data_IF_574683425467
#
_entry.id   IF_574683425467
#
_cell.length_a   1.000
_cell.length_b   1.000
_cell.length_c   1.000
_cell.angle_alpha   90.00
_cell.angle_beta   90.00
_cell.angle_gamma   90.00
#
_symmetry.space_group_name_H-M   'P 1'
#
loop_
_entity.id
_entity.type
_entity.pdbx_description
1 polymer ?
#
# COMPACT_ATOMS: atom_id res chain seq x y z
N UNK A 1 -48.11 -47.91 -25.21
CA UNK A 1 -48.22 -48.24 -23.88
C UNK A 1 -48.57 -47.05 -22.95
N UNK A 2 -50.11 -46.81 -22.23
CA UNK A 2 -50.14 -46.92 -21.35
C UNK A 2 -49.67 -46.14 -20.18
N UNK A 3 -50.21 -45.52 -19.61
CA UNK A 3 -51.11 -44.57 -18.64
C UNK A 3 -50.26 -44.19 -17.43
N UNK A 4 -50.45 -43.03 -16.76
CA UNK A 4 -51.60 -42.25 -16.42
C UNK A 4 -51.15 -41.06 -15.11
N UNK A 5 -51.90 -40.25 -15.38
CA UNK A 5 -51.75 -39.14 -14.55
C UNK A 5 -52.63 -39.38 -13.18
N UNK A 6 -52.99 -38.93 -11.94
CA UNK A 6 -52.76 -37.55 -11.27
C UNK A 6 -52.55 -37.82 -10.01
N UNK A 7 -52.13 -36.81 -8.91
CA UNK A 7 -52.19 -36.34 -7.39
C UNK A 7 -52.47 -35.39 -6.84
N UNK A 8 -53.51 -34.61 -6.62
CA UNK A 8 -53.18 -33.06 -6.21
C UNK A 8 -53.83 -33.50 -4.64
N UNK A 9 -53.43 -32.66 -3.34
CA UNK A 9 -54.06 -32.07 -2.17
C UNK A 9 -53.27 -30.68 -2.34
N UNK A 10 -54.36 -29.65 -2.26
CA UNK A 10 -55.21 -28.91 -1.26
C UNK A 10 -54.99 -29.12 -0.03
N UNK A 11 -54.13 -27.85 0.46
CA UNK A 11 -54.81 -26.94 1.37
C UNK A 11 -54.68 -27.35 3.02
N UNK A 12 -53.83 -26.02 3.59
CA UNK A 12 -54.54 -25.87 4.87
C UNK A 12 -53.62 -24.70 5.65
N UNK A 13 -53.52 -23.40 5.83
CA UNK A 13 -53.21 -22.64 6.56
C UNK A 13 -53.76 -22.87 7.83
N UNK A 14 -52.90 -22.44 9.12
CA UNK A 14 -53.73 -21.20 10.01
C UNK A 14 -53.16 -20.27 10.23
N UNK A 15 -53.97 -19.55 10.75
CA UNK A 15 -53.69 -17.72 10.99
C UNK A 15 -52.85 -17.81 12.41
N UNK A 16 -52.42 -16.59 12.58
CA UNK A 16 -52.44 -15.85 13.75
C UNK A 16 -51.49 -16.35 14.64
N UNK A 17 -50.54 -14.84 15.04
CA UNK A 17 -50.69 -14.13 16.57
C UNK A 17 -49.85 -12.72 15.41
N UNK A 18 -50.56 -11.46 15.50
CA UNK A 18 -50.19 -9.91 15.65
C UNK A 18 -49.76 -10.13 17.57
N UNK A 19 -48.50 -9.64 17.58
CA UNK A 19 -47.84 -8.35 19.19
C UNK A 19 -47.12 -7.55 18.46
N UNK A 20 -47.62 -6.27 18.05
CA UNK A 20 -47.12 -5.10 18.61
C UNK A 20 -46.56 -5.25 20.32
N UNK A 21 -45.39 -4.81 19.97
CA UNK A 21 -44.84 -3.84 21.18
C UNK A 21 -43.76 -2.68 21.07
N UNK A 22 -44.48 -1.29 20.39
CA UNK A 22 -43.67 -0.16 20.85
C UNK A 22 -43.04 0.12 22.17
N UNK A 23 -41.70 0.31 22.26
CA UNK A 23 -41.37 0.88 23.64
C UNK A 23 -40.44 2.10 23.09
N UNK A 24 -41.13 3.37 22.85
CA UNK A 24 -40.14 4.87 23.21
C UNK A 24 -39.87 4.48 24.55
N UNK A 25 -38.61 4.81 24.91
CA UNK A 25 -38.06 5.81 26.36
C UNK A 25 -36.54 7.10 26.26
N UNK A 26 -37.70 8.26 25.35
CA UNK A 26 -36.50 9.27 26.17
C UNK A 26 -36.20 9.79 27.54
N UNK A 27 -35.10 9.56 27.63
CA UNK A 27 -34.94 10.36 29.57
C UNK A 27 -34.06 11.37 29.16
N UNK A 28 -34.09 12.47 28.97
CA UNK A 28 -33.75 13.60 29.19
C UNK A 28 -32.69 13.71 30.31
N UNK A 29 -31.69 14.79 30.02
CA UNK A 29 -31.22 15.80 30.13
C UNK A 29 -30.75 15.34 31.80
N UNK A 30 -29.06 15.58 32.10
CA UNK A 30 -28.66 16.50 33.00
C UNK A 30 -27.23 16.93 32.52
N UNK A 31 -27.48 18.18 31.98
CA UNK A 31 -26.20 19.57 32.31
C UNK A 31 -26.09 19.77 33.88
N UNK A 32 -24.37 19.25 34.04
CA UNK A 32 -24.03 19.80 35.35
C UNK A 32 -22.81 20.67 34.63
N UNK A 33 -23.59 22.24 34.83
CA UNK A 33 -22.20 23.26 34.70
C UNK A 33 -22.27 23.56 36.45
N UNK A 34 -20.71 23.64 37.05
CA UNK A 34 -20.25 24.07 38.52
C UNK A 34 -19.44 25.47 37.32
N UNK A 35 -19.33 26.61 38.23
CA UNK A 35 -19.28 27.66 37.29
C UNK A 35 -18.25 28.01 39.19
N UNK A 36 -16.88 28.76 38.41
CA UNK A 36 -16.01 29.79 39.42
C UNK A 36 -15.53 29.71 40.48
N UNK A 37 -14.05 30.22 40.40
CA UNK A 37 -13.35 31.21 41.25
C UNK A 37 -13.19 30.56 42.85
N UNK A 38 -11.96 30.48 43.17
CA UNK A 38 -11.16 31.88 43.40
C UNK A 38 -9.71 32.00 43.86
N UNK A 39 -8.71 32.71 43.54
CA UNK A 39 -7.88 33.39 43.87
C UNK A 39 -6.26 33.11 44.49
N UNK A 40 -5.22 33.33 44.03
CA UNK A 40 -4.04 33.53 44.78
C UNK A 40 -2.68 32.48 43.90
N UNK A 41 -1.80 33.00 43.94
CA UNK A 41 -0.82 34.33 43.75
C UNK A 41 0.07 34.50 42.95
N UNK A 42 0.58 35.35 42.28
CA UNK A 42 1.70 35.96 41.63
C UNK A 42 2.70 35.58 42.40
N UNK A 43 3.98 35.59 41.97
CA UNK A 43 5.17 35.85 42.52
C UNK A 43 6.17 35.74 41.48
N UNK A 44 6.24 37.08 40.56
CA UNK A 44 7.50 37.16 40.11
C UNK A 44 8.68 37.13 41.15
N UNK A 45 10.28 36.54 40.41
CA UNK A 45 11.11 37.01 41.74
C UNK A 45 11.99 37.22 40.77
N UNK A 46 12.90 38.38 40.84
CA UNK A 46 13.90 39.00 39.53
C UNK A 46 15.04 37.86 39.39
N UNK A 47 15.81 38.19 38.20
CA UNK A 47 17.11 38.18 38.14
C UNK A 47 18.18 38.69 38.81
N UNK A 48 19.79 37.92 39.69
CA UNK A 48 20.72 38.42 39.70
C UNK A 48 21.37 38.36 38.57
N UNK A 49 21.56 39.42 37.66
CA UNK A 49 23.03 39.05 36.74
C UNK A 49 24.53 39.37 37.66
N UNK A 50 25.53 38.29 37.61
CA UNK A 50 26.92 38.92 37.78
C UNK A 50 27.93 38.13 36.52
N UNK A 51 28.63 38.85 36.72
CA UNK A 51 29.68 39.13 35.11
C UNK A 51 30.81 38.14 35.97
N UNK A 52 31.66 37.11 34.95
CA UNK A 52 32.82 36.81 34.80
C UNK A 52 33.15 35.90 35.61
N UNK A 53 33.79 35.13 34.79
CA UNK A 53 34.97 34.69 34.30
C UNK A 53 35.62 33.53 33.70
N UNK A 54 36.52 34.09 32.55
CA UNK A 54 36.67 33.29 31.38
C UNK A 54 38.16 32.24 32.02
N UNK A 55 37.61 30.80 31.87
CA UNK A 55 38.95 29.76 31.86
C UNK A 55 39.04 29.02 30.74
N UNK A 56 39.76 29.05 29.87
CA UNK A 56 40.47 28.37 28.96
C UNK A 56 40.84 26.89 29.42
N UNK A 57 39.68 26.02 29.07
CA UNK A 57 39.47 24.91 29.30
C UNK A 57 40.04 24.74 27.66
N UNK A 58 41.09 24.13 27.11
CA UNK A 58 41.51 23.34 25.81
C UNK A 58 40.20 21.77 25.92
N UNK A 59 39.38 22.14 25.26
CA UNK A 59 38.63 20.36 25.21
C UNK A 59 39.06 20.27 23.80
N UNK A 60 39.60 19.50 23.28
CA UNK A 60 40.11 18.69 22.41
C UNK A 60 39.01 17.91 21.52
N UNK A 61 38.02 18.57 20.95
CA UNK A 61 37.02 18.31 19.76
C UNK A 61 37.48 17.29 18.87
N UNK A 62 37.79 16.03 19.09
CA UNK A 62 37.62 14.72 17.84
C UNK A 62 36.38 14.88 17.13
N UNK A 63 36.55 15.32 16.18
CA UNK A 63 35.52 15.30 14.95
C UNK A 63 35.07 13.57 14.62
N UNK A 64 34.36 13.30 15.13
CA UNK A 64 33.78 12.02 14.86
C UNK A 64 33.30 12.22 13.27
N UNK A 65 33.99 12.09 12.39
CA UNK A 65 33.24 11.29 11.15
C UNK A 65 32.16 10.73 10.97
N UNK A 66 30.97 10.95 10.85
CA UNK A 66 30.02 10.39 10.64
C UNK A 66 29.99 9.42 9.22
N UNK A 67 30.81 8.27 9.13
CA UNK A 67 30.90 7.59 8.23
C UNK A 67 29.32 6.98 7.34
N UNK A 68 29.01 7.81 6.43
CA UNK A 68 28.03 7.28 5.42
C UNK A 68 28.27 5.84 5.04
N UNK A 69 26.40 5.51 5.30
CA UNK A 69 26.65 4.22 4.38
C UNK A 69 27.47 3.79 3.55
N UNK A 70 27.99 3.17 2.63
CA UNK A 70 28.38 2.70 2.15
C UNK A 70 27.35 2.79 0.50
N UNK A 71 27.75 3.89 -0.27
CA UNK A 71 26.99 4.06 -1.45
C UNK A 71 26.86 2.96 -2.40
N UNK A 72 26.26 2.18 -2.95
CA UNK A 72 26.18 0.80 -3.67
C UNK A 72 26.66 0.83 -4.57
N UNK A 73 27.53 -0.12 -4.36
CA UNK A 73 28.58 -0.39 -5.84
C UNK A 73 27.35 -0.50 -7.54
N UNK A 74 28.53 0.38 -7.98
CA UNK A 74 28.02 0.66 -10.26
C UNK A 74 27.65 -0.93 -9.73
N UNK A 75 26.55 -0.94 -10.49
CA UNK A 75 25.16 -2.06 -10.82
C UNK A 75 26.94 -2.57 -12.35
N UNK A 76 26.83 -4.02 -12.04
CA UNK A 76 27.85 -4.95 -12.67
C UNK A 76 27.35 -4.50 -13.82
N UNK A 77 28.36 -4.21 -15.24
CA UNK A 77 27.30 -4.27 -16.33
C UNK A 77 27.08 -5.45 -17.10
N UNK A 78 25.53 -5.33 -17.04
CA UNK A 78 24.69 -6.56 -18.02
C UNK A 78 23.88 -5.17 -18.56
N UNK A 79 23.12 -5.56 -19.45
CA UNK A 79 22.00 -4.66 -20.33
C UNK A 79 21.52 -4.21 -19.39
N UNK A 80 20.77 -2.64 -20.20
CA UNK A 80 20.24 -1.73 -19.22
C UNK A 80 19.18 -2.98 -18.51
N UNK A 81 18.76 -2.80 -17.11
CA UNK A 81 17.64 -3.70 -16.76
C UNK A 81 16.15 -2.61 -16.91
N UNK A 82 15.27 -3.14 -17.27
CA UNK A 82 13.82 -2.08 -17.75
C UNK A 82 12.94 -2.77 -16.06
N UNK A 83 13.07 -1.37 -15.20
CA UNK A 83 11.84 -2.22 -14.10
C UNK A 83 10.91 -1.01 -14.74
N UNK A 84 9.65 -1.85 -14.40
CA UNK A 84 8.55 -1.52 -14.62
C UNK A 84 7.72 -0.93 -12.97
N UNK A 85 7.34 -0.19 -13.37
CA UNK A 85 6.35 0.66 -11.83
C UNK A 85 5.08 0.38 -12.33
N UNK A 86 4.14 0.16 -11.96
CA UNK A 86 2.95 0.04 -11.93
C UNK A 86 1.88 0.84 -10.91
N UNK A 87 1.44 1.83 -11.11
CA UNK A 87 1.01 2.53 -10.31
C UNK A 87 -0.48 2.23 -10.60
N UNK A 88 -1.24 1.56 -9.00
CA UNK A 88 -2.34 1.04 -8.64
C UNK A 88 -3.39 1.56 -9.94
N UNK A 89 -4.48 1.16 -9.50
CA UNK A 89 -5.80 1.69 -10.27
C UNK A 89 -6.18 2.69 -11.35
N UNK A 90 -6.78 3.30 -11.38
CA UNK A 90 -6.95 4.19 -12.82
C UNK A 90 -7.68 5.64 -12.04
N UNK A 91 -7.33 6.87 -12.54
CA UNK A 91 -8.26 8.25 -11.68
C UNK A 91 -9.84 7.87 -12.68
N UNK A 92 -9.93 7.51 -13.91
CA UNK A 92 -11.64 7.15 -14.16
C UNK A 92 -12.13 6.06 -13.86
N UNK A 93 -11.78 5.36 -13.40
CA UNK A 93 -12.61 3.41 -12.86
C UNK A 93 -13.86 4.10 -12.03
N UNK A 94 -13.80 4.76 -11.30
CA UNK A 94 -15.15 5.49 -10.56
C UNK A 94 -16.56 5.66 -11.46
N UNK A 95 -16.52 6.62 -13.18
CA UNK A 95 -17.08 6.54 -13.91
C UNK A 95 -17.57 4.95 -14.94
N UNK A 96 -16.57 4.44 -15.03
CA UNK A 96 -16.80 3.44 -15.79
C UNK A 96 -16.80 1.58 -15.16
N UNK A 97 -17.72 1.93 -14.36
CA UNK A 97 -18.42 0.27 -13.54
C UNK A 97 -18.03 -0.70 -14.66
N UNK A 98 -18.97 -0.59 -16.00
CA UNK A 98 -18.94 -1.80 -16.84
C UNK A 98 -17.84 -1.92 -17.47
N UNK A 99 -16.84 -1.22 -17.56
CA UNK A 99 -15.58 -1.57 -18.71
C UNK A 99 -14.92 -2.12 -17.40
N UNK A 100 -14.34 -1.56 -16.19
CA UNK A 100 -13.48 -2.28 -14.99
C UNK A 100 -13.99 -3.40 -14.42
N UNK A 101 -15.13 -3.87 -14.44
CA UNK A 101 -16.47 -5.03 -14.31
C UNK A 101 -15.83 -6.61 -14.93
N UNK A 102 -15.77 -5.73 -16.37
CA UNK A 102 -15.22 -7.11 -17.50
C UNK A 102 -14.48 -7.81 -17.07
N UNK A 103 -14.79 -9.24 -16.87
CA UNK A 103 -13.85 -10.34 -16.44
C UNK A 103 -12.71 -10.49 -17.62
N UNK A 104 -11.46 -10.87 -16.71
CA UNK A 104 -9.83 -10.72 -17.23
C UNK A 104 -9.50 -12.08 -16.95
N UNK A 105 -8.80 -12.95 -17.88
CA UNK A 105 -7.51 -13.92 -17.36
C UNK A 105 -7.05 -13.25 -16.23
N UNK A 106 -6.79 -14.07 -14.67
CA UNK A 106 -6.16 -14.12 -13.70
C UNK A 106 -4.94 -15.01 -13.09
N UNK A 107 -4.65 -16.17 -14.51
CA UNK A 107 -3.86 -17.23 -14.07
C UNK A 107 -4.47 -18.28 -13.34
N UNK A 108 -5.40 -18.88 -14.36
CA UNK A 108 -6.32 -20.31 -13.89
C UNK A 108 -7.61 -19.39 -13.57
N UNK A 109 -7.96 -18.90 -13.92
CA UNK A 109 -9.44 -18.15 -12.94
C UNK A 109 -9.42 -16.86 -13.60
N UNK A 110 -10.78 -16.10 -13.86
CA UNK A 110 -11.08 -15.01 -13.97
C UNK A 110 -11.26 -13.91 -12.84
N UNK A 111 -11.11 -12.59 -13.09
CA UNK A 111 -11.12 -11.46 -11.91
C UNK A 111 -11.61 -10.55 -12.96
N UNK A 112 -12.33 -9.66 -12.19
CA UNK A 112 -12.55 -7.88 -12.95
C UNK A 112 -11.34 -6.94 -13.77
N UNK A 113 -11.21 -6.49 -14.63
CA UNK A 113 -10.33 -5.82 -15.43
C UNK A 113 -9.92 -4.63 -14.37
N UNK A 114 -10.24 -4.33 -13.71
CA UNK A 114 -9.78 -2.87 -12.83
C UNK A 114 -10.76 -2.94 -11.40
N UNK A 115 -10.34 -2.13 -10.14
CA UNK A 115 -11.11 -1.67 -9.73
C UNK A 115 -10.56 -0.01 -9.38
N UNK A 116 -11.35 0.67 -8.25
CA UNK A 116 -11.51 2.07 -8.11
C UNK A 116 -10.16 2.09 -7.04
N UNK A 117 -9.97 1.09 -6.04
CA UNK A 117 -9.31 1.55 -5.48
C UNK A 117 -9.76 2.03 -4.10
N UNK A 118 -9.11 1.96 -3.20
CA UNK A 118 -9.02 2.72 -1.47
C UNK A 118 -9.28 4.39 -1.17
N UNK A 119 -9.47 5.03 -0.79
CA UNK A 119 -9.46 6.12 -0.37
C UNK A 119 -8.94 6.74 1.09
N UNK A 120 -8.57 7.69 1.08
CA UNK A 120 -8.69 8.18 2.82
C UNK A 120 -10.14 8.70 3.50
N UNK A 121 -10.10 8.77 4.38
CA UNK A 121 -11.40 9.50 4.91
C UNK A 121 -11.74 10.95 4.75
N UNK A 122 -10.62 11.58 4.36
CA UNK A 122 -10.55 12.71 3.75
C UNK A 122 -10.55 13.27 2.08
N UNK A 123 -10.99 11.50 1.46
CA UNK A 123 -11.13 11.62 -0.15
C UNK A 123 -10.15 11.81 -0.85
N UNK A 124 -8.70 11.76 0.04
CA UNK A 124 -7.58 11.26 -1.33
C UNK A 124 -7.98 9.81 -1.83
N UNK A 125 -7.46 9.29 -3.05
CA UNK A 125 -7.75 8.64 -3.69
C UNK A 125 -6.45 8.15 -3.89
N UNK A 126 -6.61 6.40 -4.04
CA UNK A 126 -5.08 5.24 -3.88
C UNK A 126 -5.16 5.87 -5.21
N UNK A 127 -5.52 5.68 -6.29
CA UNK A 127 -5.00 6.06 -7.75
C UNK A 127 -4.21 7.22 -7.92
N UNK A 128 -4.46 8.52 -7.38
CA UNK A 128 -3.52 9.56 -7.51
C UNK A 128 -1.86 9.53 -5.91
N UNK A 129 -2.13 8.76 -5.52
CA UNK A 129 -1.33 7.87 -4.33
C UNK A 129 -0.27 7.69 -5.28
N UNK A 130 -0.52 5.95 -5.60
CA UNK A 130 0.13 5.24 -6.26
C UNK A 130 0.91 5.98 -7.55
N UNK A 131 0.51 7.00 -8.17
CA UNK A 131 0.79 7.78 -9.37
C UNK A 131 1.83 8.44 -9.09
N UNK A 132 1.24 9.32 -7.96
CA UNK A 132 2.89 10.37 -7.65
C UNK A 132 3.94 9.40 -7.38
N UNK A 133 3.75 8.68 -6.27
CA UNK A 133 4.54 7.91 -5.90
C UNK A 133 5.82 6.66 -6.56
N UNK A 134 4.95 6.10 -7.70
CA UNK A 134 5.46 5.55 -8.67
C UNK A 134 6.14 6.60 -9.58
N UNK A 135 5.95 8.02 -10.04
CA UNK A 135 6.76 8.48 -10.77
C UNK A 135 8.29 9.02 -10.18
N UNK A 136 7.52 9.63 -8.64
CA UNK A 136 8.85 9.46 -7.60
C UNK A 136 9.70 8.95 -8.08
N UNK A 137 9.32 7.87 -8.34
CA UNK A 137 10.24 6.53 -7.86
C UNK A 137 10.97 5.97 -8.97
N UNK A 138 10.10 6.63 -10.59
CA UNK A 138 10.76 6.27 -11.56
C UNK A 138 11.73 7.46 -11.73
N UNK A 139 11.93 8.73 -11.46
CA UNK A 139 12.96 9.68 -11.61
C UNK A 139 14.23 9.45 -10.76
N UNK A 140 13.74 8.48 -9.22
CA UNK A 140 14.80 8.28 -8.89
C UNK A 140 15.52 6.87 -9.11
N UNK A 141 14.98 6.02 -10.22
CA UNK A 141 15.57 5.02 -10.57
C UNK A 141 16.61 5.47 -12.06
N UNK A 142 15.98 6.57 -12.64
CA UNK A 142 16.30 7.38 -13.81
C UNK A 142 17.61 8.02 -14.01
N UNK A 143 17.34 8.52 -12.76
CA UNK A 143 18.90 9.13 -12.04
C UNK A 143 20.05 8.49 -11.68
N UNK A 144 19.74 7.13 -11.60
CA UNK A 144 20.87 5.75 -11.56
C UNK A 144 21.05 4.80 -12.72
N UNK A 145 20.45 5.33 -13.75
CA UNK A 145 20.63 5.10 -15.00
C UNK A 145 19.84 3.83 -15.30
N UNK A 146 18.87 3.37 -14.52
CA UNK A 146 17.69 2.45 -14.70
C UNK A 146 16.70 2.44 -15.41
N UNK A 147 16.19 1.80 -16.74
CA UNK A 147 15.25 2.03 -17.69
C UNK A 147 13.76 1.78 -17.08
N UNK A 148 13.04 2.68 -17.40
CA UNK A 148 11.77 2.45 -15.92
C UNK A 148 10.32 2.67 -17.25
N UNK A 149 9.65 1.92 -17.17
CA UNK A 149 8.45 2.10 -18.02
C UNK A 149 7.51 2.15 -16.47
N UNK A 150 6.64 3.06 -17.11
CA UNK A 150 5.39 2.80 -16.33
C UNK A 150 3.44 2.23 -16.95
N UNK A 151 3.08 0.92 -16.35
CA UNK A 151 2.16 0.96 -16.92
C UNK A 151 0.95 1.71 -17.24
N UNK A 152 0.82 3.10 -16.52
CA UNK A 152 0.06 4.37 -17.20
C UNK A 152 0.69 5.67 -16.86
N UNK A 153 0.86 6.14 -17.71
CA UNK A 153 1.75 7.81 -17.97
C UNK A 153 0.64 9.41 -17.69
N UNK A 154 -0.80 8.61 -17.09
CA UNK A 154 -1.83 9.28 -16.70
C UNK A 154 -2.39 9.48 -15.59
N UNK A 155 -2.96 10.11 -14.86
CA UNK A 155 -3.95 9.85 -13.58
C UNK A 155 -5.76 9.99 -14.09
N UNK A 156 -5.83 9.86 -15.16
CA UNK A 156 -7.58 10.61 -15.75
C UNK A 156 -7.83 9.53 -17.10
N UNK A 157 -8.85 9.05 -16.52
CA UNK A 157 -9.46 7.99 -17.75
C UNK A 157 -9.56 6.71 -16.78
N UNK A 158 -10.02 5.88 -17.56
CA UNK A 158 -10.16 4.37 -17.40
C UNK A 158 -8.65 3.78 -18.53
N UNK A 159 -7.73 2.83 -18.08
CA UNK A 159 -6.45 2.61 -17.96
C UNK A 159 -6.57 1.07 -18.33
N UNK A 160 -4.90 0.58 -18.40
CA UNK A 160 -4.97 -0.85 -18.66
C UNK A 160 -5.62 -1.76 -17.95
N UNK A 161 -6.37 -3.18 -18.25
CA UNK A 161 -7.05 -3.96 -16.93
C UNK A 161 -5.33 -4.73 -16.08
N UNK A 162 -5.75 -5.35 -15.13
CA UNK A 162 -4.59 -5.99 -14.09
C UNK A 162 -4.49 -7.31 -15.45
N UNK A 163 -4.53 -7.84 -15.97
CA UNK A 163 -3.87 -8.76 -17.45
C UNK A 163 -2.95 -7.88 -18.27
N UNK A 164 -3.25 -6.80 -18.30
CA UNK A 164 -2.74 -6.02 -19.42
C UNK A 164 -1.20 -5.28 -18.85
N UNK A 165 -1.78 -4.81 -17.71
CA UNK A 165 -0.44 -4.50 -16.94
C UNK A 165 0.50 -5.38 -16.14
N UNK A 166 0.34 -7.12 -15.94
CA UNK A 166 1.32 -8.20 -16.41
C UNK A 166 1.96 -8.46 -17.43
N UNK A 167 1.14 -7.66 -18.77
CA UNK A 167 1.60 -8.24 -20.17
C UNK A 167 2.79 -7.23 -20.14
N UNK A 168 2.53 -5.84 -20.10
CA UNK A 168 3.21 -5.02 -20.26
C UNK A 168 4.74 -4.91 -19.41
N UNK A 169 4.85 -5.79 -18.55
CA UNK A 169 6.04 -5.76 -17.43
C UNK A 169 6.50 -6.88 -18.59
N UNK A 170 5.74 -7.83 -18.68
CA UNK A 170 6.44 -9.58 -19.37
C UNK A 170 6.96 -8.80 -21.06
N UNK A 171 6.72 -8.65 -21.79
CA UNK A 171 6.72 -7.87 -23.43
C UNK A 171 7.77 -6.90 -23.14
N UNK A 172 8.25 -5.99 -21.75
CA UNK A 172 9.49 -5.54 -21.46
C UNK A 172 10.51 -6.05 -21.23
N UNK A 173 10.21 -7.49 -21.05
CA UNK A 173 11.34 -8.32 -20.64
C UNK A 173 12.04 -7.76 -19.56
N UNK A 174 11.24 -7.32 -17.91
CA UNK A 174 11.64 -6.33 -17.40
C UNK A 174 12.49 -7.38 -16.26
N UNK A 175 13.46 -6.68 -15.55
CA UNK A 175 14.39 -7.46 -14.23
C UNK A 175 13.49 -7.29 -13.40
N UNK A 176 12.26 -6.22 -13.27
CA UNK A 176 11.58 -6.43 -11.95
C UNK A 176 10.46 -5.18 -12.10
N UNK A 177 9.25 -6.13 -12.01
CA UNK A 177 8.06 -5.35 -11.69
C UNK A 177 7.50 -5.12 -10.61
N UNK A 178 7.02 -3.79 -10.01
CA UNK A 178 6.61 -3.32 -8.72
C UNK A 178 5.40 -2.97 -9.12
N UNK A 179 4.53 -3.12 -8.66
CA UNK A 179 2.97 -2.44 -8.54
C UNK A 179 2.62 -1.83 -6.96
N UNK A 180 2.31 -0.59 -6.98
CA UNK A 180 2.41 0.55 -6.38
C UNK A 180 0.93 0.68 -5.38
N UNK A 181 0.63 0.71 -4.37
CA UNK A 181 -0.86 0.78 -4.08
C UNK A 181 -0.37 0.92 -2.44
N UNK A 182 -1.88 1.42 -2.17
CA UNK A 182 -2.26 1.68 -0.38
C UNK A 182 -3.60 0.70 0.20
N UNK A 183 -3.53 -0.07 0.85
CA UNK A 183 -4.55 -0.54 1.52
C UNK A 183 -5.68 0.14 1.83
N UNK A 184 -7.18 -0.45 2.04
CA UNK A 184 -7.87 0.11 2.29
C UNK A 184 -8.68 -1.33 3.39
N UNK A 185 -8.54 -1.08 4.85
CA UNK A 185 -8.59 -2.17 5.79
C UNK A 185 -9.52 -1.72 6.86
N UNK A 186 -9.19 -2.30 7.84
CA UNK A 186 -9.90 -1.76 9.43
C UNK A 186 -9.22 -0.65 9.77
N UNK A 187 -10.10 0.50 10.31
CA UNK A 187 -9.88 1.66 11.03
C UNK A 187 -8.42 1.35 11.69
N UNK A 188 -8.67 0.63 12.33
CA UNK A 188 -7.70 0.65 13.55
C UNK A 188 -6.77 0.01 13.50
N UNK A 189 -5.97 -0.74 12.39
CA UNK A 189 -4.71 -1.62 11.71
C UNK A 189 -4.30 -0.63 10.57
N UNK A 190 -2.68 -0.74 10.72
CA UNK A 190 -2.37 0.26 10.05
C UNK A 190 -0.44 -0.65 9.65
N UNK A 191 0.20 0.59 8.95
CA UNK A 191 1.44 -0.31 8.58
C UNK A 191 1.61 -0.87 6.88
N UNK A 192 2.74 -1.07 6.36
CA UNK A 192 2.80 -0.90 5.34
C UNK A 192 3.32 -2.93 5.27
N UNK A 193 2.94 -3.15 3.45
CA UNK A 193 3.42 -5.12 3.79
C UNK A 193 3.41 -5.04 2.42
N UNK A 194 4.81 -5.78 1.53
CA UNK A 194 4.78 -6.17 0.70
C UNK A 194 4.16 -7.77 0.43
N UNK A 195 3.67 -7.72 -1.08
CA UNK A 195 3.26 -9.03 -1.19
C UNK A 195 4.37 -9.81 -2.84
N UNK A 196 4.84 -10.80 -1.94
CA UNK A 196 5.07 -11.86 -3.06
C UNK A 196 4.25 -12.69 -3.77
N UNK A 197 4.71 -13.43 -4.85
CA UNK A 197 3.63 -14.17 -5.66
C UNK A 197 3.78 -15.96 -4.70
N UNK A 198 2.93 -16.31 -4.59
CA UNK A 198 2.52 -17.81 -4.26
C UNK A 198 2.23 -18.64 -5.91
N UNK A 199 2.61 -19.52 -6.10
CA UNK A 199 1.89 -20.71 -7.06
C UNK A 199 0.97 -19.97 -7.72
N UNK A 200 0.50 -19.56 -8.69
CA UNK A 200 -0.96 -19.62 -9.68
C UNK A 200 -1.77 -20.78 -9.33
N UNK A 201 -3.19 -20.34 -10.02
CA UNK A 201 -3.82 -21.89 -10.33
C UNK A 201 -3.29 -22.84 -11.28
N UNK A 202 -2.79 -21.87 -11.97
CA UNK A 202 -2.25 -22.51 -14.07
C UNK A 202 -1.32 -22.77 -13.50
N UNK A 203 -0.58 -22.71 -13.02
CA UNK A 203 0.99 -23.07 -12.60
C UNK A 203 2.03 -21.56 -13.37
N UNK A 204 1.35 -20.98 -14.13
CA UNK A 204 2.27 -20.54 -15.11
C UNK A 204 3.63 -19.78 -14.59
N UNK A 205 3.54 -18.98 -13.41
CA UNK A 205 4.02 -17.97 -12.54
C UNK A 205 5.36 -18.99 -11.88
N UNK A 206 5.25 -20.27 -12.24
CA UNK A 206 6.22 -21.00 -11.14
C UNK A 206 7.75 -20.34 -11.30
N UNK A 207 8.73 -20.05 -12.61
CA UNK A 207 9.83 -19.41 -12.50
C UNK A 207 10.02 -17.99 -12.21
N UNK A 208 9.19 -17.18 -11.32
CA UNK A 208 9.76 -16.35 -11.46
C UNK A 208 9.64 -16.16 -9.23
N UNK A 209 9.14 -17.39 -8.88
CA UNK A 209 8.29 -17.49 -7.33
C UNK A 209 10.16 -17.03 -6.73
N UNK A 210 11.02 -17.65 -6.83
CA UNK A 210 12.28 -17.35 -5.86
C UNK A 210 12.92 -15.90 -6.14
N UNK A 211 12.99 -15.21 -7.44
CA UNK A 211 13.18 -13.99 -7.73
C UNK A 211 12.65 -13.18 -7.05
N UNK A 212 11.10 -13.50 -6.97
CA UNK A 212 9.91 -11.86 -7.07
C UNK A 212 10.12 -12.04 -4.61
N UNK A 213 10.80 -13.23 -4.14
CA UNK A 213 10.83 -13.41 -2.83
C UNK A 213 11.77 -12.90 -2.44
N UNK A 214 13.20 -12.93 -3.19
CA UNK A 214 14.68 -12.13 -2.89
C UNK A 214 13.89 -10.18 -2.99
N UNK A 215 13.20 -10.06 -4.05
CA UNK A 215 12.82 -8.45 -4.34
C UNK A 215 11.65 -8.28 -3.29
N UNK A 216 10.65 -8.95 -3.02
CA UNK A 216 10.45 -8.84 -1.51
C UNK A 216 11.19 -8.23 -0.37
N UNK A 217 11.70 -9.43 -0.05
CA UNK A 217 12.30 -9.16 1.03
C UNK A 217 13.73 -7.66 1.17
N UNK A 218 14.04 -7.51 0.15
CA UNK A 218 14.88 -6.16 -0.79
C UNK A 218 13.83 -4.55 -0.30
N UNK A 219 12.58 -5.09 -0.89
CA UNK A 219 11.95 -3.90 -0.86
C UNK A 219 11.22 -3.80 0.54
N UNK A 220 10.89 -5.08 1.26
CA UNK A 220 10.06 -4.88 2.92
C UNK A 220 11.35 -4.16 3.78
N UNK A 221 13.07 -4.83 3.70
CA UNK A 221 13.88 -3.86 3.94
C UNK A 221 13.70 -2.13 4.07
N UNK A 222 14.41 -1.89 2.68
CA UNK A 222 14.39 -0.60 2.28
C UNK A 222 13.46 0.39 2.58
N UNK A 223 12.08 0.00 2.53
CA UNK A 223 10.99 0.89 2.49
C UNK A 223 10.45 1.10 4.21
N UNK A 224 11.02 0.06 5.02
CA UNK A 224 10.67 0.55 6.20
C UNK A 224 12.02 1.09 6.80
N UNK A 225 13.37 1.25 6.09
CA UNK A 225 14.35 1.91 5.95
C UNK A 225 14.26 3.66 6.06
N UNK A 226 13.61 3.59 4.77
CA UNK A 226 13.28 5.14 4.04
C UNK A 226 11.93 5.77 4.85
N UNK A 227 11.09 4.89 5.01
CA UNK A 227 9.32 5.53 5.72
C UNK A 227 9.48 5.40 7.14
N UNK A 228 9.99 4.85 7.44
CA UNK A 228 9.97 4.58 9.25
C UNK A 228 8.49 3.79 9.81
N UNK A 229 7.34 3.67 8.64
CA UNK A 229 6.33 3.21 8.42
C UNK A 229 6.31 1.73 9.09
N UNK A 230 5.50 1.16 9.92
CA UNK A 230 5.37 0.32 10.57
C UNK A 230 4.92 -1.20 10.04
N UNK A 231 5.62 -2.06 10.16
CA UNK A 231 5.49 -3.43 9.35
C UNK A 231 3.92 -3.81 9.54
N UNK A 232 2.72 -4.12 8.39
CA UNK A 232 2.12 -4.59 8.77
C UNK A 232 1.75 -5.76 9.57
N UNK A 233 0.61 -5.90 10.48
CA UNK A 233 0.54 -7.33 11.09
C UNK A 233 -0.89 -7.49 10.62
N UNK A 234 -1.31 -7.10 9.38
CA UNK A 234 -2.67 -7.50 8.70
C UNK A 234 -2.23 -7.57 7.20
N UNK A 235 -2.72 -8.30 6.19
CA UNK A 235 -3.61 -8.74 6.49
C UNK A 235 -3.45 -10.24 7.03
N UNK A 236 -4.82 -11.41 7.16
CA UNK A 236 -4.17 -12.27 8.53
C UNK A 236 -3.58 -13.37 7.65
N UNK A 237 -3.20 -13.47 6.55
CA UNK A 237 -2.49 -14.44 5.73
C UNK A 237 -0.88 -14.09 5.30
N UNK A 238 -0.22 -12.92 6.63
CA UNK A 238 1.01 -13.06 6.60
C UNK A 238 2.24 -13.72 6.75
N UNK A 239 3.11 -13.84 6.12
CA UNK A 239 4.63 -14.98 6.22
C UNK A 239 5.04 -14.49 7.19
N UNK A 240 5.21 -12.85 7.78
CA UNK A 240 5.71 -12.28 8.55
C UNK A 240 5.12 -10.83 8.66
N UNK A 241 5.46 -10.04 9.59
CA UNK A 241 4.79 -8.71 9.58
C UNK A 241 5.36 -7.89 8.40
N UNK A 242 4.62 -7.44 7.59
CA UNK A 242 4.66 -6.57 6.20
C UNK A 242 5.21 -7.59 5.09
N UNK A 243 5.09 -8.61 5.10
CA UNK A 243 5.17 -9.86 4.30
C UNK A 243 3.96 -10.06 4.02
N UNK A 244 3.07 -10.63 2.91
CA UNK A 244 2.46 -11.97 2.60
C UNK A 244 2.44 -12.25 1.39
N UNK A 245 1.78 -13.53 0.99
CA UNK A 245 1.97 -14.69 -0.24
C UNK A 245 0.71 -14.87 -0.75
N UNK A 246 0.58 -14.51 -1.93
CA UNK A 246 -1.04 -14.59 -2.51
C UNK A 246 -0.72 -14.82 -4.24
N UNK A 247 -2.44 -15.61 -4.48
CA UNK A 247 -2.39 -16.32 -5.74
C UNK A 247 -3.68 -15.76 -5.83
N UNK A 248 -4.27 -14.93 -5.67
CA UNK A 248 -5.15 -13.97 -6.47
C UNK A 248 -5.06 -13.12 -7.12
N UNK A 249 -4.24 -12.40 -7.06
CA UNK A 249 -3.60 -11.15 -7.73
C UNK A 249 -3.32 -10.98 -9.23
N UNK A 250 -4.01 -11.11 -10.07
CA UNK A 250 -3.46 -11.24 -11.87
C UNK A 250 -2.17 -10.82 -12.12
N UNK A 251 -1.91 -9.42 -11.74
CA UNK A 251 -0.38 -9.15 -11.61
C UNK A 251 0.87 -9.57 -11.43
N UNK A 252 0.30 -10.82 -10.07
CA UNK A 252 1.71 -12.08 -9.79
C UNK A 252 1.46 -12.78 -10.38
N UNK A 253 0.05 -13.95 -10.90
CA UNK A 253 0.14 -14.71 -11.25
C UNK A 253 0.29 -14.88 -12.93
N UNK A 254 -0.11 -14.01 -13.48
CA UNK A 254 0.26 -13.76 -15.27
C UNK A 254 1.56 -13.19 -15.49
N UNK A 255 3.07 -12.74 -14.46
CA UNK A 255 4.04 -12.66 -14.37
C UNK A 255 5.29 -13.88 -14.66
N UNK A 256 5.48 -13.40 -15.73
CA UNK A 256 6.91 -14.05 -16.15
C UNK A 256 8.27 -13.68 -16.12
N UNK A 257 8.16 -12.08 -15.42
CA UNK A 257 9.37 -11.62 -14.72
C UNK A 257 9.51 -11.85 -13.41
N UNK A 258 10.42 -11.29 -12.77
CA UNK A 258 10.01 -11.46 -11.21
C UNK A 258 9.02 -10.33 -11.15
N UNK A 259 8.30 -10.04 -9.61
CA UNK A 259 6.92 -8.94 -9.73
C UNK A 259 7.05 -9.11 -8.02
N UNK A 260 6.46 -8.01 -8.12
CA UNK A 260 5.89 -8.20 -6.25
C UNK A 260 4.87 -6.99 -6.26
N UNK A 261 3.58 -6.96 -5.12
CA UNK A 261 3.24 -5.62 -4.85
C UNK A 261 3.53 -5.18 -3.42
N UNK A 262 3.40 -3.48 -3.87
CA UNK A 262 3.47 -2.87 -2.24
C UNK A 262 2.05 -2.33 -1.68
N UNK A 263 1.77 -2.49 -0.93
CA UNK A 263 1.10 -1.27 0.10
C UNK A 263 1.70 -0.84 0.97
N UNK A 264 1.20 0.15 0.28
CA UNK A 264 2.39 1.45 1.32
C UNK A 264 1.63 2.18 2.99
N UNK A 265 0.50 1.62 3.09
CA UNK A 265 0.26 1.72 4.73
C UNK A 265 -1.43 1.72 4.32
N UNK A 266 -2.36 1.63 5.21
CA UNK A 266 -3.80 1.64 5.44
C UNK A 266 -4.35 2.91 5.07
N UNK A 267 -4.80 3.19 3.58
CA UNK A 267 -5.68 4.82 3.64
C UNK A 267 -6.89 4.78 4.76
N UNK A 268 -7.63 3.78 5.73
CA UNK A 268 -8.67 4.03 5.92
C UNK A 268 -8.30 4.27 7.86
N UNK A 269 -7.26 4.10 7.98
CA UNK A 269 -6.07 4.35 9.17
C UNK A 269 -5.81 5.96 9.44
N UNK A 270 -6.13 6.61 10.47
CA UNK A 270 -6.05 7.85 10.76
C UNK A 270 -4.44 8.04 10.72
N UNK A 271 -3.32 8.00 11.10
CA UNK A 271 -2.21 7.83 10.76
C UNK A 271 -1.71 7.46 9.82
N UNK A 272 -1.63 6.13 8.96
CA UNK A 272 -1.50 6.16 7.32
C UNK A 272 -1.91 6.95 6.50
N UNK A 273 -3.63 7.16 7.27
CA UNK A 273 -4.26 8.41 6.02
C UNK A 273 -3.57 9.64 5.67
N UNK A 274 -2.60 10.00 7.10
CA UNK A 274 -2.05 11.02 7.46
C UNK A 274 -1.34 11.62 6.44
N UNK A 275 0.08 10.18 6.48
CA UNK A 275 1.18 10.40 6.37
C UNK A 275 1.29 9.60 4.55
N UNK A 276 0.32 9.41 3.97
CA UNK A 276 0.18 9.33 2.87
C UNK A 276 -0.08 10.77 2.17
N UNK A 277 -1.14 11.33 2.34
CA UNK A 277 -0.98 12.85 1.97
C UNK A 277 0.08 13.74 2.02
N UNK A 278 0.85 13.36 2.76
CA UNK A 278 2.49 14.21 2.85
C UNK A 278 3.16 13.82 1.96
N UNK A 279 3.46 14.80 1.23
CA UNK A 279 4.29 15.04 -0.12
C UNK A 279 5.61 14.67 0.06
N UNK A 280 5.96 14.70 1.96
CA UNK A 280 7.58 14.41 1.64
C UNK A 280 7.60 13.31 2.35
N UNK A 281 6.76 12.83 2.89
CA UNK A 281 6.31 11.21 2.74
C UNK A 281 6.22 10.12 2.51
N UNK A 282 5.69 10.69 0.63
CA UNK A 282 5.32 10.03 -0.94
C UNK A 282 7.13 9.99 -0.99
N UNK A 283 7.99 10.96 -0.89
CA UNK A 283 8.72 11.12 -1.55
C UNK A 283 10.18 10.30 -0.80
N UNK A 284 9.70 9.85 0.67
CA UNK A 284 10.09 8.88 1.43
C UNK A 284 9.77 7.61 0.77
N UNK A 285 8.99 7.28 0.70
CA UNK A 285 7.89 6.04 0.32
C UNK A 285 8.47 5.68 -1.38
N UNK A 286 8.54 6.81 -2.08
CA UNK A 286 9.49 6.60 -3.59
C UNK A 286 10.58 6.26 -3.22
N UNK A 287 11.57 6.88 -2.09
CA UNK A 287 12.88 6.62 -2.09
C UNK A 287 13.33 5.17 -2.04
N UNK A 288 12.36 4.71 -0.66
CA UNK A 288 12.13 3.16 -0.18
C UNK A 288 11.97 1.94 -1.10
N UNK A 289 11.11 2.29 -2.18
CA UNK A 289 10.88 1.69 -3.28
C UNK A 289 12.05 1.67 -4.40
N UNK A 290 12.61 2.42 -4.75
CA UNK A 290 13.85 3.09 -5.81
C UNK A 290 15.13 2.06 -4.74
N UNK A 291 15.26 2.24 -3.74
CA UNK A 291 16.56 1.93 -2.51
C UNK A 291 16.15 0.03 -3.13
N UNK A 292 15.00 -0.13 -2.22
CA UNK A 292 14.23 -2.17 -2.93
C UNK A 292 14.61 -2.61 -4.37
N UNK A 293 14.34 -1.67 -5.11
CA UNK A 293 14.69 -2.06 -6.65
C UNK A 293 16.63 -2.12 -7.20
N UNK A 294 16.90 -1.29 -6.59
CA UNK A 294 18.67 -0.85 -6.60
C UNK A 294 19.19 -2.19 -5.97
N UNK A 295 18.95 -2.44 -4.65
CA UNK A 295 19.12 -3.40 -4.13
C UNK A 295 18.93 -5.04 -4.74
N UNK A 296 17.75 -5.33 -5.15
CA UNK A 296 17.43 -6.45 -5.99
C UNK A 296 18.42 -6.80 -7.33
N UNK A 297 18.21 -5.26 -8.14
CA UNK A 297 19.12 -4.99 -9.26
C UNK A 297 20.66 -5.50 -8.71
N UNK A 298 21.15 -5.05 -7.76
CA UNK A 298 22.47 -5.26 -7.49
C UNK A 298 22.83 -6.62 -7.11
N UNK A 299 21.78 -7.48 -6.44
CA UNK A 299 21.76 -8.77 -5.99
C UNK A 299 21.81 -9.78 -6.99
N UNK A 300 21.62 -9.88 -8.57
CA UNK A 300 21.41 -10.37 -9.49
C UNK A 300 22.80 -10.72 -9.84
N UNK A 301 22.65 -12.23 -10.47
CA UNK A 301 23.70 -12.83 -10.60
C UNK A 301 24.20 -12.23 -12.38
#
# INVERSE_FOLDING_TARGET
MVTERPGHCRGCAPRGHRRSATALSAVRGAAFAVALSVIGSATACTIPTSASSASTGTTTQTTSQVSSPPFAAPLSAGLPAVVVLDPGHNGGNAAAPADISRPVPAGGFTKPCNTVGAQTSAGYPEHAFAFDVAHRAADLLRAKGVTVALTRTDDSGVGPCVNERADAANEAGAALAVSIHADGADPDVRGFHVIKPALAPDGGNAGILEPSEQAAFHMLTAFSAATAEPMATYPGELVQPGLTRRNDLAGLNLARVPAIFIECGNMRNHEDGTVVTDPDWRQRAAQGIANGVLMFLASRP
#
